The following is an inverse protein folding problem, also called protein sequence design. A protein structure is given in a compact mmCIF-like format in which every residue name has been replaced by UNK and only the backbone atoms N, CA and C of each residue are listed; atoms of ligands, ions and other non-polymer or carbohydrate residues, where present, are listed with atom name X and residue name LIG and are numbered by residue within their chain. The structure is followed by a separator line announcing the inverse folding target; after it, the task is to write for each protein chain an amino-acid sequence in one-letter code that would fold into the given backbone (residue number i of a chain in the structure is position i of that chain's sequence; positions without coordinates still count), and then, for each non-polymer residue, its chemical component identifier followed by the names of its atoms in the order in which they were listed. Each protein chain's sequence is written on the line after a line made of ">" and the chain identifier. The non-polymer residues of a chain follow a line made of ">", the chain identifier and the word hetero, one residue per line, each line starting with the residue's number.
data_IF_475392707281
#
_entry.id   IF_475392707281
#
_cell.length_a   1.000
_cell.length_b   1.000
_cell.length_c   1.000
_cell.angle_alpha   90.00
_cell.angle_beta   90.00
_cell.angle_gamma   90.00
#
_symmetry.space_group_name_H-M   'P 1'
#
loop_
_entity.id
_entity.type
_entity.pdbx_description
1 polymer ?
#
# COMPACT_ATOMS: atom_id res chain seq x y z
N UNK A 1 10.50 9.53 11.53
CA UNK A 1 9.34 10.46 11.91
C UNK A 1 8.12 10.47 10.95
N UNK A 2 6.95 9.71 11.35
CA UNK A 2 5.75 9.69 10.55
C UNK A 2 4.86 11.35 10.43
N UNK A 3 5.65 12.13 9.26
CA UNK A 3 5.39 13.07 8.92
C UNK A 3 3.64 13.32 8.45
N UNK A 4 2.69 13.99 9.20
CA UNK A 4 1.41 14.24 8.97
C UNK A 4 1.31 15.34 8.60
N UNK A 5 1.01 16.37 7.15
CA UNK A 5 1.11 17.35 7.05
C UNK A 5 -0.13 18.30 7.66
N UNK A 6 0.17 19.39 8.58
CA UNK A 6 -0.72 19.84 9.28
C UNK A 6 -1.82 20.48 8.62
N UNK A 7 -2.05 20.89 7.11
CA UNK A 7 -2.41 21.63 6.35
C UNK A 7 -4.11 20.72 6.11
N UNK A 8 -4.75 20.63 6.93
CA UNK A 8 -6.51 20.56 6.65
C UNK A 8 -6.82 21.24 6.07
N UNK A 9 -6.81 22.33 5.32
CA UNK A 9 -7.30 23.23 4.03
C UNK A 9 -8.05 22.30 2.88
N UNK A 10 -7.19 20.70 2.62
CA UNK A 10 -7.89 20.59 1.36
C UNK A 10 -9.67 19.64 1.79
N UNK A 11 -10.28 20.08 0.23
CA UNK A 11 -11.57 19.47 0.83
C UNK A 11 -11.18 18.06 0.73
N UNK A 12 -12.17 16.90 1.61
CA UNK A 12 -12.24 15.65 1.77
C UNK A 12 -12.43 15.10 0.64
N UNK A 13 -12.98 15.41 -0.34
CA UNK A 13 -13.04 14.64 -1.92
C UNK A 13 -11.49 14.92 -2.53
N UNK A 14 -10.42 15.88 -1.69
CA UNK A 14 -9.26 15.42 -2.70
C UNK A 14 -8.05 14.81 -1.53
N UNK A 15 -8.74 14.12 -0.62
CA UNK A 15 -8.23 13.12 0.12
C UNK A 15 -8.07 11.35 -0.03
N UNK A 16 -7.71 11.39 -1.49
CA UNK A 16 -7.46 9.99 -1.71
C UNK A 16 -6.79 9.44 -0.96
N UNK A 17 -6.00 7.71 -1.01
CA UNK A 17 -5.86 6.69 -0.65
C UNK A 17 -4.35 6.99 0.35
N UNK A 18 -4.03 6.91 1.04
CA UNK A 18 -2.79 7.29 1.95
C UNK A 18 -1.66 6.19 1.86
N UNK A 19 -0.94 6.01 1.00
CA UNK A 19 0.38 5.48 0.68
C UNK A 19 1.02 5.55 1.80
N UNK A 20 1.39 3.95 1.87
CA UNK A 20 2.49 3.75 3.28
C UNK A 20 4.03 2.75 2.41
N UNK A 21 4.35 3.97 2.36
CA UNK A 21 6.02 3.35 1.68
C UNK A 21 6.49 2.66 2.43
N UNK A 22 7.90 1.81 2.21
CA UNK A 22 8.56 0.51 2.79
C UNK A 22 7.55 -0.23 3.58
N UNK A 23 6.27 -0.86 3.58
CA UNK A 23 5.48 -1.55 4.48
C UNK A 23 6.47 -2.79 4.17
N UNK A 24 6.74 -3.25 5.39
CA UNK A 24 7.02 -4.48 5.62
C UNK A 24 6.80 -5.69 6.26
N UNK A 25 5.79 -4.91 7.56
CA UNK A 25 5.29 -5.88 8.46
C UNK A 25 3.76 -5.45 8.89
N UNK A 26 2.98 -6.09 8.98
CA UNK A 26 1.56 -5.85 9.61
C UNK A 26 1.71 -4.44 10.76
N UNK A 27 2.55 -4.15 11.35
CA UNK A 27 2.83 -3.22 12.47
C UNK A 27 3.10 -2.01 12.04
N UNK A 28 3.38 -1.69 10.53
CA UNK A 28 3.69 -0.67 10.13
C UNK A 28 2.62 0.24 9.37
N UNK A 29 1.51 -0.93 9.33
CA UNK A 29 0.35 -0.35 8.44
C UNK A 29 -0.39 0.03 9.94
N UNK A 30 -0.56 -0.64 11.09
CA UNK A 30 -1.52 -1.07 11.96
C UNK A 30 -0.93 0.59 12.78
N UNK A 31 0.36 0.63 13.04
CA UNK A 31 0.69 1.63 13.24
C UNK A 31 0.46 3.66 12.73
N UNK A 32 0.52 3.41 11.65
CA UNK A 32 -0.07 4.60 10.78
C UNK A 32 -1.75 4.28 11.09
N UNK A 33 -2.63 3.45 10.75
CA UNK A 33 -4.15 3.43 11.20
C UNK A 33 -3.79 4.05 12.58
N UNK A 34 -2.88 3.74 13.29
CA UNK A 34 -3.52 4.12 14.85
C UNK A 34 -3.11 5.67 14.81
N UNK A 35 -2.10 6.06 14.49
CA UNK A 35 -1.75 7.64 14.27
C UNK A 35 -2.74 8.41 13.52
N UNK A 36 -3.61 8.11 12.35
CA UNK A 36 -4.59 8.40 11.75
C UNK A 36 -5.70 8.55 13.11
N UNK A 37 -5.96 7.43 13.74
CA UNK A 37 -6.88 7.65 14.40
C UNK A 37 -7.04 8.62 15.69
N UNK A 38 -5.61 8.87 16.29
CA UNK A 38 -5.34 9.64 17.28
C UNK A 38 -5.71 10.84 16.65
N UNK A 39 -5.34 11.33 15.54
CA UNK A 39 -5.30 13.06 14.88
C UNK A 39 -6.54 13.04 14.29
N UNK A 40 -7.41 12.29 13.39
CA UNK A 40 -8.13 12.81 12.82
C UNK A 40 -9.78 12.30 12.54
N UNK A 41 -9.99 11.10 14.06
CA UNK A 41 -11.27 10.89 14.58
C UNK A 41 -11.68 9.80 13.54
N UNK A 42 -11.11 10.21 12.00
CA UNK A 42 -11.81 9.46 11.12
C UNK A 42 -10.17 8.45 9.94
N UNK A 43 -10.37 7.39 9.91
CA UNK A 43 -9.54 6.42 9.49
C UNK A 43 -9.87 6.48 7.68
N UNK A 44 -9.00 6.70 6.82
CA UNK A 44 -9.15 6.89 5.26
C UNK A 44 -8.54 5.33 4.68
N UNK A 45 -8.80 5.56 3.55
CA UNK A 45 -8.11 4.90 3.25
C UNK A 45 -6.61 4.71 2.79
N UNK A 46 -5.94 3.13 2.94
CA UNK A 46 -4.62 3.20 3.21
C UNK A 46 -4.11 1.86 1.40
N UNK A 47 -3.01 2.44 1.16
CA UNK A 47 -2.38 1.68 0.37
C UNK A 47 -1.10 1.06 0.65
N UNK A 48 -0.88 -0.16 0.67
CA UNK A 48 0.60 -0.47 1.26
C UNK A 48 2.04 -0.59 0.17
N UNK A 49 2.82 0.03 0.03
CA UNK A 49 3.53 -0.55 -0.86
C UNK A 49 4.52 -0.84 -0.88
N UNK A 50 4.62 -2.00 -1.38
CA UNK A 50 5.87 -3.07 -1.56
C UNK A 50 6.97 -2.58 -2.66
N UNK A 51 8.11 -2.61 -1.77
CA UNK A 51 9.24 -2.01 -3.06
C UNK A 51 10.29 -2.56 -2.91
N UNK A 52 11.10 -3.33 -2.04
CA UNK A 52 12.10 -4.08 -2.64
C UNK A 52 11.49 -5.72 -2.50
N UNK A 53 12.89 -6.19 -3.01
CA UNK A 53 12.49 -7.40 -3.70
C UNK A 53 11.61 -8.72 -2.50
N UNK A 54 12.47 -8.64 -1.30
CA UNK A 54 12.05 -9.12 -0.15
C UNK A 54 10.48 -8.90 0.37
N UNK A 55 10.40 -7.35 0.14
CA UNK A 55 9.04 -7.36 0.77
C UNK A 55 7.95 -7.76 -0.53
N UNK A 56 8.30 -7.80 -2.05
CA UNK A 56 7.19 -8.14 -2.53
C UNK A 56 7.04 -9.74 -2.37
N UNK A 57 8.09 -10.77 -1.92
CA UNK A 57 7.80 -11.74 -1.33
C UNK A 57 6.97 -12.39 -0.48
N UNK A 58 6.87 -11.26 0.53
CA UNK A 58 6.69 -11.13 2.05
C UNK A 58 4.85 -10.66 1.88
N UNK A 59 4.62 -10.22 0.74
CA UNK A 59 3.65 -8.94 0.67
C UNK A 59 2.26 -9.99 0.87
N UNK A 60 2.34 -10.89 0.42
CA UNK A 60 0.98 -12.19 0.33
C UNK A 60 0.74 -12.87 2.01
N UNK A 61 1.70 -12.63 2.99
CA UNK A 61 1.78 -12.82 4.07
C UNK A 61 1.46 -11.61 4.70
N UNK A 62 1.79 -10.59 4.56
CA UNK A 62 1.50 -9.31 5.49
C UNK A 62 0.07 -8.74 5.35
N UNK A 63 -0.48 -8.97 3.90
CA UNK A 63 -1.30 -9.21 3.67
C UNK A 63 -2.91 -9.91 4.23
N UNK A 64 -2.35 -11.20 4.31
CA UNK A 64 -3.37 -12.39 4.79
C UNK A 64 -3.25 -12.39 6.41
N UNK A 65 -2.36 -11.81 7.16
CA UNK A 65 -2.54 -11.13 8.79
C UNK A 65 -3.33 -9.77 8.78
N UNK A 66 -2.95 -9.37 7.97
CA UNK A 66 -4.31 -8.07 8.23
C UNK A 66 -5.90 -8.76 7.69
N UNK A 67 -5.67 -9.09 6.96
CA UNK A 67 -7.42 -10.07 6.84
C UNK A 67 -7.47 -10.90 8.01
N UNK A 68 -6.86 -11.46 8.45
CA UNK A 68 -7.12 -12.21 10.15
C UNK A 68 -7.83 -11.49 11.05
N UNK A 69 -7.31 -9.79 10.66
CA UNK A 69 -8.14 -9.11 12.04
C UNK A 69 -9.98 -8.26 11.19
N UNK A 70 -10.74 -9.09 12.01
CA UNK A 70 -12.15 -8.83 11.76
C UNK A 70 -12.56 -7.58 12.15
N UNK A 71 -12.23 -6.34 11.88
CA UNK A 71 -12.61 -5.25 12.45
C UNK A 71 -11.83 -4.52 11.41
N UNK A 72 -10.92 -4.90 10.74
CA UNK A 72 -10.04 -4.07 9.48
C UNK A 72 -10.74 -4.59 8.20
N UNK A 73 -11.25 -5.78 8.39
CA UNK A 73 -12.13 -6.15 6.62
C UNK A 73 -13.72 -5.40 7.23
N UNK A 74 -14.21 -5.22 8.12
CA UNK A 74 -15.58 -4.66 8.12
C UNK A 74 -14.98 -3.30 8.11
N UNK A 75 -14.09 -2.33 8.55
CA UNK A 75 -13.57 -1.08 7.86
C UNK A 75 -13.15 -0.75 6.81
N UNK A 76 -12.95 -2.00 6.04
CA UNK A 76 -12.48 -1.18 4.51
C UNK A 76 -13.61 -1.92 3.53
N UNK A 77 -14.44 -2.27 4.36
CA UNK A 77 -15.80 -3.22 3.19
C UNK A 77 -15.13 -4.31 2.47
N UNK A 78 -14.24 -5.48 2.86
CA UNK A 78 -13.78 -5.84 2.25
C UNK A 78 -13.03 -5.94 0.59
N UNK A 79 -12.59 -4.37 0.77
CA UNK A 79 -11.39 -3.64 -0.63
C UNK A 79 -10.36 -3.70 0.05
N UNK A 80 -9.18 -3.97 -0.68
CA UNK A 80 -8.17 -3.43 -0.62
C UNK A 80 -7.26 -3.52 -1.66
N UNK A 81 -7.01 -1.93 -1.78
CA UNK A 81 -5.60 -1.44 -2.49
C UNK A 81 -4.46 -1.67 -2.07
N UNK A 82 -3.35 -2.07 -3.03
CA UNK A 82 -2.21 -2.28 -2.92
C UNK A 82 -1.34 -1.59 -3.90
N UNK A 83 -0.38 -1.43 -3.56
CA UNK A 83 0.60 -1.10 -4.84
C UNK A 83 2.23 -1.41 -4.56
N UNK A 84 2.52 -1.91 -5.63
CA UNK A 84 3.88 -2.62 -5.90
C UNK A 84 4.58 -2.02 -7.24
N UNK A 85 5.89 -1.84 -6.63
CA UNK A 85 7.03 -0.58 -6.87
C UNK A 85 8.84 -1.10 -6.87
N UNK A 86 8.85 -2.02 -7.82
CA UNK A 86 10.12 -3.05 -7.69
C UNK A 86 10.37 -2.24 -9.23
N UNK A 87 11.80 -1.62 -8.82
CA UNK A 87 12.67 -1.53 -10.34
C UNK A 87 14.03 -1.72 -10.02
N UNK A 88 14.56 -2.91 -10.28
CA UNK A 88 15.59 -3.34 -10.36
C UNK A 88 16.28 -2.70 -11.25
N UNK A 89 17.68 -1.76 -10.79
CA UNK A 89 18.72 -0.76 -12.39
C UNK A 89 19.68 -1.29 -12.71
N UNK A 90 19.44 -3.06 -12.22
CA UNK A 90 20.70 -3.24 -13.10
C UNK A 90 20.00 -4.11 -14.53
N UNK A 91 21.17 -4.87 -15.25
CA UNK A 91 20.81 -5.19 -17.26
C UNK A 91 19.72 -5.96 -17.58
N UNK A 92 19.45 -6.31 -18.64
CA UNK A 92 17.88 -7.09 -19.12
C UNK A 92 18.08 -8.20 -18.15
N UNK A 93 18.71 -9.02 -17.44
CA UNK A 93 17.97 -9.87 -16.50
C UNK A 93 17.98 -9.39 -15.34
N UNK A 94 18.41 -8.25 -14.79
CA UNK A 94 17.82 -8.05 -13.67
C UNK A 94 16.40 -7.46 -13.31
N UNK A 95 15.72 -6.66 -15.11
CA UNK A 95 14.66 -6.47 -15.39
C UNK A 95 13.58 -7.30 -15.48
N UNK A 96 14.21 -8.59 -15.95
CA UNK A 96 13.01 -9.89 -15.88
C UNK A 96 12.91 -10.28 -14.62
N UNK A 97 14.66 -10.37 -13.83
CA UNK A 97 13.83 -11.25 -12.54
C UNK A 97 12.70 -10.01 -11.89
N UNK A 98 12.79 -8.75 -11.50
CA UNK A 98 12.29 -7.92 -11.60
C UNK A 98 10.57 -7.70 -11.52
N UNK A 99 10.16 -8.07 -12.85
CA UNK A 99 8.87 -8.45 -13.58
C UNK A 99 8.44 -9.98 -12.88
N UNK A 100 9.26 -10.60 -13.06
CA UNK A 100 8.81 -12.27 -12.51
C UNK A 100 8.05 -12.12 -10.98
N UNK A 101 9.00 -11.72 -10.11
CA UNK A 101 9.00 -11.50 -8.86
C UNK A 101 7.57 -10.39 -8.77
N UNK A 102 7.43 -8.79 -9.62
CA UNK A 102 6.15 -8.45 -9.52
C UNK A 102 4.85 -9.50 -9.36
N UNK A 103 4.90 -10.08 -11.11
CA UNK A 103 4.15 -10.72 -10.91
C UNK A 103 3.73 -12.16 -10.33
N UNK A 104 4.88 -12.79 -9.39
CA UNK A 104 4.58 -13.54 -8.99
C UNK A 104 4.05 -13.30 -7.29
N UNK A 105 4.09 -11.85 -6.41
CA UNK A 105 3.70 -11.25 -5.68
C UNK A 105 2.26 -10.77 -6.37
N UNK A 106 1.69 -10.48 -7.51
CA UNK A 106 0.10 -9.99 -7.97
C UNK A 106 -0.50 -11.42 -7.93
N UNK A 107 -0.12 -12.55 -7.98
CA UNK A 107 -0.71 -14.17 -8.34
C UNK A 107 -0.82 -14.33 -6.49
N UNK A 108 -0.18 -13.80 -5.85
CA UNK A 108 0.17 -14.63 -4.51
C UNK A 108 -0.87 -13.54 -3.52
N UNK A 109 -1.09 -12.32 -4.37
CA UNK A 109 -2.12 -11.20 -3.17
C UNK A 109 -3.54 -11.93 -3.49
N UNK A 110 -3.58 -12.49 -5.14
CA UNK A 110 -4.80 -12.32 -5.36
C UNK A 110 -4.97 -13.43 -4.79
N UNK A 111 -4.69 -14.52 -4.71
CA UNK A 111 -5.10 -16.10 -3.92
C UNK A 111 -5.16 -15.79 -2.61
N UNK A 112 -4.55 -14.92 -2.09
CA UNK A 112 -5.20 -14.58 -0.63
C UNK A 112 -6.18 -13.80 -0.17
N UNK A 113 -6.78 -12.72 -1.25
CA UNK A 113 -7.69 -12.04 -1.41
C UNK A 113 -8.69 -12.79 -1.71
N UNK A 114 -8.84 -13.72 -2.83
CA UNK A 114 -10.02 -14.32 -3.12
C UNK A 114 -10.10 -15.62 -2.04
N UNK A 115 -9.41 -15.88 -1.52
CA UNK A 115 -9.46 -16.80 -0.38
C UNK A 115 -10.56 -16.08 1.12
N UNK A 116 -10.38 -15.04 1.07
CA UNK A 116 -10.66 -13.90 2.44
C UNK A 116 -12.01 -13.72 2.05
N UNK A 117 -12.25 -13.38 0.51
CA UNK A 117 -13.60 -12.78 -0.33
C UNK A 117 -13.17 -11.47 0.13
N UNK A 118 -12.19 -10.34 -0.37
CA UNK A 118 -11.88 -9.51 -0.66
C UNK A 118 -11.19 -8.75 -1.75
N UNK A 119 -12.09 -7.96 -2.30
CA UNK A 119 -11.68 -7.40 -3.45
C UNK A 119 -10.46 -6.54 -3.29
N UNK A 120 -9.30 -7.25 -4.40
CA UNK A 120 -8.07 -6.60 -4.58
C UNK A 120 -7.74 -5.69 -5.82
N UNK A 121 -7.51 -4.35 -5.42
CA UNK A 121 -6.71 -3.64 -6.37
C UNK A 121 -5.72 -3.13 -6.19
N UNK A 122 -4.79 -3.31 -7.57
CA UNK A 122 -3.39 -3.86 -7.77
C UNK A 122 -2.57 -2.48 -8.48
N UNK A 123 -2.11 -1.56 -7.92
CA UNK A 123 -1.27 -0.09 -8.56
C UNK A 123 -0.11 -0.80 -8.88
N UNK A 124 0.47 -0.35 -10.17
CA UNK A 124 1.67 -0.36 -10.64
C UNK A 124 2.42 1.11 -10.28
N UNK A 125 3.01 1.51 -9.43
CA UNK A 125 3.69 2.97 -9.55
C UNK A 125 4.42 3.07 -10.36
N UNK A 126 4.79 4.11 -10.85
CA UNK A 126 6.38 4.51 -11.00
C UNK A 126 6.02 6.10 -10.04
N UNK A 127 6.58 5.37 -9.02
CA UNK A 127 6.86 6.25 -7.81
C UNK A 127 8.02 7.26 -8.32
N UNK A 128 7.87 8.79 -8.27
CA UNK A 128 8.75 10.01 -8.81
C UNK A 128 9.25 10.19 -7.41
N UNK A 129 10.37 9.61 -6.91
CA UNK A 129 11.60 9.98 -5.51
C UNK A 129 11.87 11.28 -6.09
N UNK A 130 11.01 12.19 -4.79
CA UNK A 130 11.61 13.18 -4.36
C UNK A 130 12.48 12.72 -3.72
N UNK A 131 13.45 13.37 -3.97
CA UNK A 131 14.92 12.61 -2.58
C UNK A 131 14.86 13.83 -1.79
N UNK A 132 14.74 13.57 -0.35
CA UNK A 132 15.44 13.28 0.90
C UNK A 132 14.75 12.88 2.00
N UNK A 133 15.68 11.85 2.71
CA UNK A 133 15.10 11.55 4.04
C UNK A 133 14.57 9.72 4.45
N UNK A 134 15.70 9.15 5.33
CA UNK A 134 15.34 7.61 5.16
C UNK A 134 14.11 7.29 6.25
N UNK A 135 12.89 7.98 6.10
CA UNK A 135 11.94 7.98 6.42
C UNK A 135 10.43 7.39 5.66
N UNK A 136 9.60 7.26 6.53
CA UNK A 136 7.94 6.26 6.11
C UNK A 136 7.54 7.87 5.79
N UNK A 137 7.30 7.28 3.98
CA UNK A 137 6.95 9.16 3.02
C UNK A 137 5.56 8.30 3.37
N UNK A 138 4.45 9.45 3.31
CA UNK A 138 3.13 9.38 3.22
C UNK A 138 3.13 10.09 1.67
N UNK A 139 2.32 9.26 0.73
CA UNK A 139 1.85 10.07 -0.21
C UNK A 139 0.33 10.00 -0.55
N UNK A 140 -0.02 11.17 -0.97
CA UNK A 140 -1.65 11.37 -1.35
C UNK A 140 -2.14 10.88 -2.63
N UNK A 141 -2.58 9.70 -2.82
CA UNK A 141 -3.12 9.55 -3.99
C UNK A 141 -4.67 9.90 -4.38
N UNK A 142 -4.64 10.29 -5.95
CA UNK A 142 -6.04 11.07 -6.58
C UNK A 142 -6.31 9.97 -7.46
N UNK A 143 -7.70 9.20 -7.18
CA UNK A 143 -8.16 8.20 -7.52
C UNK A 143 -8.62 8.76 -9.21
N UNK A 144 -8.26 7.70 -10.45
CA UNK A 144 -8.65 8.45 -11.84
C UNK A 144 -10.24 8.28 -11.71
N UNK A 145 -10.69 8.97 -11.89
CA UNK A 145 -12.06 8.99 -11.84
C UNK A 145 -13.06 8.08 -13.10
N UNK A 146 -12.29 7.46 -14.54
CA UNK A 146 -12.47 6.96 -15.46
C UNK A 146 -12.78 5.47 -15.19
N UNK A 147 -12.68 4.75 -13.57
CA UNK A 147 -12.78 3.18 -13.49
C UNK A 147 -13.90 3.43 -12.34
N UNK A 148 -15.20 3.38 -12.95
CA UNK A 148 -16.39 2.78 -11.90
C UNK A 148 -16.96 2.07 -12.74
#
# INVERSE_FOLDING_TARGET
>A
MVYFSNDTKLPQECLGAYIISMASNVSDILAVMFLQKERNKKLFAFVPLFETLSDLQNAHKVIKSLYNISWYLKKFKRHQEVMIGYSDSSKDAGKLAASWAQYEAQENLQLVSDKHKVKLTLFHGRVVQLVEGEDLFIQHYYPNPWYS
#
